data_IF_675139780092
#
_entry.id   IF_675139780092
#
_cell.length_a   1.000
_cell.length_b   1.000
_cell.length_c   1.000
_cell.angle_alpha   90.00
_cell.angle_beta   90.00
_cell.angle_gamma   90.00
#
_symmetry.space_group_name_H-M   'P 1'
#
loop_
_entity.id
_entity.type
_entity.pdbx_description
1 polymer ?
#
# COMPACT_ATOMS: atom_id res chain seq x y z
N UNK A 1 28.92 -1.81 11.05
CA UNK A 1 28.54 -2.54 11.07
C UNK A 1 27.40 -1.87 11.90
N UNK A 2 26.67 -1.18 11.26
CA UNK A 2 25.78 -0.67 11.98
C UNK A 2 24.19 -1.43 11.99
N UNK A 3 23.59 -2.24 13.29
CA UNK A 3 22.47 -2.81 13.84
C UNK A 3 21.90 -1.58 13.91
N UNK A 4 20.84 -1.90 12.82
CA UNK A 4 19.66 -1.49 12.62
C UNK A 4 18.60 -2.29 13.73
N UNK A 5 18.33 -1.28 15.00
CA UNK A 5 17.20 -2.00 16.20
C UNK A 5 16.01 -2.08 15.17
N UNK A 6 15.53 -3.40 14.80
CA UNK A 6 14.49 -3.29 14.54
C UNK A 6 12.80 -3.53 15.62
N UNK A 7 12.68 -1.96 15.58
CA UNK A 7 11.88 -1.34 16.53
C UNK A 7 10.22 -2.57 16.39
N UNK A 8 9.74 -3.26 17.60
CA UNK A 8 8.92 -3.99 17.49
C UNK A 8 7.20 -2.94 17.17
N UNK A 9 6.60 -3.26 15.86
CA UNK A 9 5.42 -2.30 15.71
C UNK A 9 4.50 -1.45 16.93
N UNK A 10 4.79 -2.51 18.04
CA UNK A 10 4.32 -1.64 19.18
C UNK A 10 4.32 -0.77 20.11
N UNK A 11 5.91 -0.12 19.86
CA UNK A 11 6.37 1.05 20.43
C UNK A 11 6.31 2.55 19.43
N UNK A 12 5.83 2.55 17.74
CA UNK A 12 5.92 3.36 17.03
C UNK A 12 4.31 3.69 17.25
N UNK A 13 3.43 2.98 17.77
CA UNK A 13 1.88 3.81 17.85
C UNK A 13 1.68 4.20 19.52
N UNK A 14 0.61 5.63 19.18
CA UNK A 14 0.63 6.16 20.39
C UNK A 14 0.24 5.44 21.59
N UNK A 15 0.44 5.15 22.60
CA UNK A 15 -0.34 4.43 23.50
C UNK A 15 -2.04 4.34 23.78
N UNK A 16 -2.89 4.91 23.03
CA UNK A 16 -4.38 4.71 23.02
C UNK A 16 -4.64 4.18 21.81
N UNK A 17 -3.73 3.66 20.52
CA UNK A 17 -3.98 2.86 19.58
C UNK A 17 -3.49 1.65 19.99
N UNK A 18 -2.14 1.42 20.59
CA UNK A 18 -1.84 0.25 21.00
C UNK A 18 -2.99 -0.81 21.71
N UNK A 19 -3.26 0.21 22.82
CA UNK A 19 -4.77 -0.39 24.20
C UNK A 19 -5.42 -0.83 23.22
N UNK A 20 -6.02 -0.26 21.63
CA UNK A 20 -7.24 -1.17 21.01
C UNK A 20 -7.09 -1.39 19.86
N UNK A 21 -5.73 -2.28 20.18
CA UNK A 21 -5.18 -3.40 18.82
C UNK A 21 -5.04 -4.40 19.69
N UNK A 22 -4.55 -4.54 21.13
CA UNK A 22 -4.68 -5.57 21.68
C UNK A 22 -5.94 -6.11 22.60
N UNK A 23 -6.65 -6.14 22.46
CA UNK A 23 -8.01 -6.58 22.76
C UNK A 23 -9.05 -6.60 21.94
N UNK A 24 -8.94 -6.05 20.12
CA UNK A 24 -9.99 -5.88 19.48
C UNK A 24 -9.42 -7.67 18.38
N UNK A 25 -10.69 -7.92 17.90
CA UNK A 25 -10.58 -9.23 17.15
C UNK A 25 -10.01 -7.92 15.52
N UNK A 26 -8.81 -8.60 14.91
CA UNK A 26 -8.08 -7.85 13.71
C UNK A 26 -9.24 -7.10 12.99
N UNK A 27 -9.11 -5.80 12.77
CA UNK A 27 -9.86 -5.06 12.27
C UNK A 27 -10.17 -5.55 10.71
N UNK A 28 -11.56 -5.71 10.27
CA UNK A 28 -12.07 -6.23 8.82
C UNK A 28 -10.99 -5.08 7.77
N UNK A 29 -10.33 -5.85 7.27
CA UNK A 29 -9.72 -5.19 5.87
C UNK A 29 -10.30 -5.03 4.21
N UNK A 30 -10.74 -3.78 4.06
CA UNK A 30 -11.45 -3.55 2.52
C UNK A 30 -10.35 -3.64 1.09
N UNK A 31 -10.43 -4.20 0.58
CA UNK A 31 -9.59 -3.80 -0.62
C UNK A 31 -10.37 -2.77 -1.57
N UNK A 32 -9.97 -1.84 -2.48
CA UNK A 32 -10.62 -1.23 -3.33
C UNK A 32 -10.86 -2.51 -4.66
N UNK A 33 -11.27 -1.94 -5.69
CA UNK A 33 -11.39 -2.32 -7.05
C UNK A 33 -10.18 -1.75 -7.72
N UNK A 34 -10.25 -0.18 -7.63
CA UNK A 34 -8.67 -0.01 -7.70
C UNK A 34 -7.50 -0.44 -7.42
N UNK A 35 -7.36 -0.53 -6.23
CA UNK A 35 -5.99 -1.54 -5.06
C UNK A 35 -5.39 -2.74 -6.16
N UNK A 36 -6.58 -3.33 -6.41
CA UNK A 36 -6.49 -5.13 -7.05
C UNK A 36 -5.77 -4.39 -8.45
N UNK A 37 -6.64 -3.90 -9.65
CA UNK A 37 -6.18 -3.12 -10.39
C UNK A 37 -4.73 -3.17 -10.51
N UNK A 38 -4.45 -2.04 -9.66
CA UNK A 38 -3.17 -1.79 -10.01
C UNK A 38 -1.85 -2.76 -9.15
N UNK A 39 -2.27 -3.36 -8.50
CA UNK A 39 -1.64 -4.85 -8.31
C UNK A 39 -1.45 -5.86 -9.43
N UNK A 40 -1.99 -5.76 -10.20
CA UNK A 40 -2.25 -6.41 -11.45
C UNK A 40 -1.40 -5.38 -12.51
N UNK A 41 -1.69 -4.52 -12.96
CA UNK A 41 -0.90 -3.56 -13.59
C UNK A 41 0.62 -4.10 -12.83
N UNK A 42 1.30 -3.93 -11.98
CA UNK A 42 2.70 -3.90 -11.49
C UNK A 42 2.91 -5.49 -11.95
N UNK A 43 2.06 -6.72 -11.62
CA UNK A 43 2.73 -7.87 -12.05
C UNK A 43 2.91 -7.73 -13.30
N UNK A 44 1.99 -7.47 -14.55
CA UNK A 44 2.20 -7.60 -15.75
C UNK A 44 3.43 -6.87 -15.98
N UNK A 45 3.88 -5.85 -15.56
CA UNK A 45 4.57 -4.91 -15.74
C UNK A 45 6.11 -5.49 -15.53
N UNK A 46 5.94 -6.15 -13.99
CA UNK A 46 7.33 -6.89 -13.92
C UNK A 46 7.28 -8.55 -14.84
N UNK A 47 6.22 -8.86 -15.54
CA UNK A 47 6.34 -9.90 -16.92
C UNK A 47 5.70 -11.16 -15.27
N UNK A 48 5.55 -11.09 -14.67
CA UNK A 48 4.89 -12.17 -13.66
C UNK A 48 3.39 -12.44 -14.24
N UNK A 49 3.21 -13.79 -14.27
CA UNK A 49 1.43 -13.77 -14.03
C UNK A 49 0.82 -13.16 -12.92
N UNK A 50 -0.60 -12.68 -13.60
CA UNK A 50 -1.32 -11.66 -12.02
C UNK A 50 -2.28 -12.99 -11.32
N UNK A 51 -1.77 -13.02 -9.96
CA UNK A 51 -3.17 -14.52 -9.84
C UNK A 51 -4.45 -13.67 -9.54
N UNK A 52 -5.08 -14.30 -9.31
CA UNK A 52 -6.82 -14.45 -9.33
C UNK A 52 -6.72 -12.82 -8.14
N UNK A 53 -8.06 -12.58 -8.27
CA UNK A 53 -8.32 -11.66 -7.86
C UNK A 53 -8.50 -11.90 -6.24
N UNK A 54 -8.99 -13.19 -5.60
CA UNK A 54 -8.92 -13.38 -4.25
C UNK A 54 -7.70 -13.61 -4.25
N UNK A 55 -6.71 -14.22 -4.20
CA UNK A 55 -5.32 -14.21 -4.06
C UNK A 55 -4.82 -13.38 -4.09
N UNK A 56 -4.65 -11.97 -5.13
CA UNK A 56 -4.63 -10.97 -4.99
C UNK A 56 -5.22 -9.83 -3.34
N UNK A 57 -6.44 -10.10 -3.54
CA UNK A 57 -6.98 -9.64 -2.40
C UNK A 57 -6.97 -9.98 -1.12
N UNK A 58 -6.64 -11.38 -0.51
CA UNK A 58 -5.39 -11.56 0.79
C UNK A 58 -4.20 -11.21 0.84
N UNK A 59 -3.50 -11.22 -0.70
CA UNK A 59 -2.01 -10.25 -0.10
C UNK A 59 -2.47 -8.82 0.54
N UNK A 60 -3.35 -8.41 -0.33
CA UNK A 60 -2.91 -7.09 0.30
C UNK A 60 -3.46 -6.60 1.30
N UNK A 61 -4.79 -7.31 1.64
CA UNK A 61 -5.03 -7.69 3.02
C UNK A 61 -3.98 -7.96 3.85
N UNK A 62 -3.28 -9.21 4.09
CA UNK A 62 -2.41 -9.46 4.91
C UNK A 62 -1.11 -8.46 5.09
N UNK A 63 -0.68 -7.40 3.70
CA UNK A 63 0.15 -6.38 3.51
C UNK A 63 0.10 -5.53 4.34
N UNK A 64 -1.27 -5.23 4.45
CA UNK A 64 -2.05 -4.33 4.99
C UNK A 64 -1.89 -3.79 6.46
N UNK A 65 -1.54 -5.34 7.16
CA UNK A 65 -2.30 -6.17 8.69
C UNK A 65 -0.55 -6.10 9.07
N UNK A 66 0.40 -6.56 8.50
CA UNK A 66 1.83 -6.86 8.44
C UNK A 66 2.36 -5.74 8.20
N UNK A 67 2.34 -4.73 7.35
CA UNK A 67 3.22 -3.45 7.00
C UNK A 67 3.33 -2.70 7.80
N UNK A 68 4.74 -2.17 7.59
CA UNK A 68 4.58 -0.95 8.61
C UNK A 68 4.63 0.59 7.68
N UNK A 69 3.71 1.46 9.02
CA UNK A 69 3.52 2.03 8.36
C UNK A 69 4.70 3.61 8.12
N UNK A 70 4.81 4.06 6.81
CA UNK A 70 6.12 4.76 6.70
C UNK A 70 5.90 5.88 7.07
N UNK A 71 4.20 6.61 6.48
CA UNK A 71 4.23 8.02 6.47
C UNK A 71 2.53 8.26 6.41
N UNK A 72 2.42 9.63 6.20
CA UNK A 72 1.21 9.97 6.64
C UNK A 72 1.11 10.29 4.86
N UNK A 73 -0.20 10.66 4.24
CA UNK A 73 -0.76 10.51 3.01
C UNK A 73 -1.82 12.00 3.19
N UNK A 74 -2.08 12.64 1.75
CA UNK A 74 -2.87 13.34 2.49
C UNK A 74 -4.46 12.72 1.97
N UNK A 75 -5.42 13.34 2.90
CA UNK A 75 -6.74 12.58 3.16
C UNK A 75 -7.21 11.73 4.31
N UNK A 76 -6.03 11.89 4.86
CA UNK A 76 -6.32 11.34 6.63
C UNK A 76 -5.45 9.52 6.02
N UNK A 77 -4.78 9.61 4.99
CA UNK A 77 -4.45 8.14 4.34
C UNK A 77 -2.84 7.83 5.09
N UNK A 78 -2.72 6.71 4.82
CA UNK A 78 -1.42 6.08 5.52
C UNK A 78 -0.74 5.27 4.38
N UNK A 79 0.69 5.71 3.89
CA UNK A 79 1.49 4.79 3.41
C UNK A 79 1.95 3.92 4.13
N UNK A 80 1.79 2.54 3.92
CA UNK A 80 2.26 1.06 4.34
C UNK A 80 3.36 0.21 3.53
N UNK A 81 3.83 -0.28 3.91
CA UNK A 81 5.61 -0.59 3.60
C UNK A 81 5.59 -2.12 4.11
N UNK A 82 4.85 -3.09 2.84
CA UNK A 82 5.62 -4.34 3.16
C UNK A 82 6.60 -5.46 1.79
N UNK A 83 7.57 -5.87 2.47
CA UNK A 83 8.50 -6.77 1.74
C UNK A 83 8.94 -5.46 0.40
N UNK A 84 9.12 -4.21 0.68
CA UNK A 84 9.39 -3.05 -0.05
C UNK A 84 8.46 -2.92 -1.16
N UNK A 85 7.05 -3.31 -0.79
CA UNK A 85 5.84 -3.13 -1.35
C UNK A 85 4.97 -2.31 -1.15
N UNK A 86 4.61 -1.38 -1.56
CA UNK A 86 3.95 0.40 -0.57
C UNK A 86 2.42 0.37 -1.13
N UNK A 87 1.67 0.61 -0.10
CA UNK A 87 0.27 0.49 -0.31
C UNK A 87 -0.33 1.84 0.53
N UNK A 88 -1.11 2.36 0.35
CA UNK A 88 -2.22 3.61 0.20
C UNK A 88 -3.55 2.96 1.18
N UNK A 89 -3.42 2.61 2.61
CA UNK A 89 -4.48 2.42 3.44
C UNK A 89 -5.22 3.93 4.45
N UNK A 90 -6.27 3.60 4.65
CA UNK A 90 -7.17 4.51 5.54
C UNK A 90 -8.06 3.70 6.57
N UNK A 91 -7.99 4.32 7.50
CA UNK A 91 -9.26 3.98 8.78
C UNK A 91 -10.96 4.16 8.22
N UNK A 92 -11.53 3.91 7.93
CA UNK A 92 -12.95 4.38 7.70
C UNK A 92 -13.64 3.57 8.75
N UNK A 93 -13.95 3.79 9.94
CA UNK A 93 -14.57 3.44 11.35
C UNK A 93 -14.10 2.40 11.87
N UNK A 94 -14.16 1.53 11.63
CA UNK A 94 -13.69 -0.07 12.07
C UNK A 94 -12.65 -0.63 11.07
N UNK A 95 -12.99 -0.59 9.83
CA UNK A 95 -12.00 -1.36 8.70
C UNK A 95 -10.95 -0.26 8.38
N UNK A 96 -10.20 -1.04 7.92
CA UNK A 96 -9.00 -0.84 7.26
C UNK A 96 -9.33 -0.81 5.60
N UNK A 97 -9.34 0.28 4.95
CA UNK A 97 -9.59 0.09 3.51
C UNK A 97 -8.02 0.10 2.78
N UNK A 98 -7.57 -0.65 2.01
CA UNK A 98 -6.57 -0.27 1.20
C UNK A 98 -7.04 0.18 -0.31
N UNK A 99 -6.67 1.32 -0.18
CA UNK A 99 -7.23 2.63 -1.68
C UNK A 99 -6.63 2.12 -2.96
N UNK A 100 -5.38 1.98 -2.65
CA UNK A 100 -4.48 1.89 -3.86
C UNK A 100 -2.87 1.09 -3.53
N UNK A 101 -2.19 0.45 -5.09
CA UNK A 101 -1.27 -0.40 -5.03
C UNK A 101 -0.24 0.72 -5.43
N UNK A 102 0.90 1.00 -4.56
CA UNK A 102 1.49 1.88 -5.31
C UNK A 102 2.83 1.03 -5.78
N UNK A 103 3.31 -0.50 -5.82
CA UNK A 103 4.26 -0.80 -6.17
C UNK A 103 5.78 -0.88 -5.07
N UNK A 104 6.71 -1.22 -5.92
CA UNK A 104 8.22 -1.39 -5.61
C UNK A 104 8.42 -0.07 -5.94
N UNK A 105 9.62 0.29 -5.50
CA UNK A 105 10.20 1.21 -5.96
C UNK A 105 11.18 2.04 -7.55
N UNK A 106 10.84 0.98 -8.15
CA UNK A 106 11.07 0.77 -9.88
C UNK A 106 9.69 0.85 -10.54
N UNK A 107 8.77 0.41 -10.15
CA UNK A 107 7.76 0.30 -10.69
C UNK A 107 6.80 2.55 -9.93
N UNK A 108 7.27 2.71 -9.23
CA UNK A 108 6.69 4.20 -8.47
C UNK A 108 7.73 5.25 -10.12
N UNK A 109 9.12 4.82 -10.01
CA UNK A 109 9.90 5.32 -10.63
C UNK A 109 9.23 5.70 -12.34
N UNK A 110 8.87 4.61 -12.91
CA UNK A 110 8.46 4.04 -13.87
C UNK A 110 7.29 4.84 -14.28
N UNK A 111 6.05 4.68 -13.44
CA UNK A 111 4.53 5.30 -13.69
C UNK A 111 4.62 6.79 -13.68
N UNK A 112 5.87 7.59 -12.68
CA UNK A 112 6.09 8.67 -12.74
C UNK A 112 6.76 9.18 -14.11
N UNK A 113 7.47 8.39 -14.79
CA UNK A 113 7.86 8.49 -15.57
C UNK A 113 6.91 8.52 -17.25
N UNK A 114 6.10 7.30 -17.26
CA UNK A 114 4.41 7.47 -18.07
C UNK A 114 4.15 8.39 -17.81
N UNK A 115 3.58 8.47 -16.56
CA UNK A 115 2.77 10.31 -16.70
C UNK A 115 3.14 11.58 -17.51
N UNK A 116 4.91 11.54 -17.02
CA UNK A 116 5.30 12.69 -18.15
C UNK A 116 5.21 13.03 -19.41
N UNK A 117 4.98 11.86 -19.98
CA UNK A 117 5.03 11.24 -20.93
C UNK A 117 4.07 11.67 -21.69
N UNK A 118 3.11 10.99 -20.89
CA UNK A 118 1.33 11.42 -21.54
C UNK A 118 1.28 13.01 -21.41
N UNK A 119 1.42 14.13 -20.53
CA UNK A 119 1.46 14.89 -20.56
C UNK A 119 1.72 15.88 -21.30
N UNK A 120 3.02 15.41 -21.71
CA UNK A 120 4.13 16.04 -22.73
C UNK A 120 3.44 15.79 -24.03
N UNK A 121 2.54 14.70 -24.37
CA UNK A 121 2.09 14.31 -25.53
C UNK A 121 0.42 15.13 -25.67
N UNK A 122 0.08 15.25 -24.73
CA UNK A 122 -0.89 16.09 -24.77
C UNK A 122 -0.68 17.57 -24.89
N UNK A 123 -0.17 18.00 -24.97
CA UNK A 123 0.40 19.54 -25.13
C UNK A 123 0.49 19.49 -26.38
N UNK A 124 1.17 18.69 -27.44
CA UNK A 124 1.71 18.61 -28.93
C UNK A 124 0.26 18.20 -29.58
N UNK A 125 -0.90 17.86 -29.23
CA UNK A 125 -1.91 17.78 -29.80
C UNK A 125 -3.64 18.85 -30.10
N UNK A 126 -2.46 19.89 -30.62
CA UNK A 126 -3.55 21.47 -30.64
C UNK A 126 -3.03 21.90 -32.21
#
# INVERSE_FOLDING_TARGET
>A
MSQVLSVPIADLLPPGVRARLEGMARPPVAVTRHALERFSDWRRGAGVEAPDPEAAGAFLRGAALKGRFVRRLPGGAWEVEHQGLYLAVKREGRTLVVLTFNGDRAWRHWCRKQRRKERGRARWTI
#
